data_IF_420834654712
#
_entry.id   IF_420834654712
#
_cell.length_a   1.000
_cell.length_b   1.000
_cell.length_c   1.000
_cell.angle_alpha   90.00
_cell.angle_beta   90.00
_cell.angle_gamma   90.00
#
_symmetry.space_group_name_H-M   'P 1'
#
loop_
_entity.id
_entity.type
_entity.pdbx_description
1 polymer ?
#
# COMPACT_ATOMS: atom_id res chain seq x y z
N UNK A 1 18.82 12.17 -17.02
CA UNK A 1 17.83 11.18 -16.14
C UNK A 1 16.87 12.19 -15.70
N UNK A 2 15.82 12.25 -15.93
CA UNK A 2 14.64 13.18 -15.38
C UNK A 2 14.81 12.68 -14.14
N UNK A 3 14.13 13.45 -13.06
CA UNK A 3 13.88 12.70 -11.73
C UNK A 3 12.56 11.56 -11.61
N UNK A 4 12.13 10.86 -10.59
CA UNK A 4 11.12 10.36 -10.85
C UNK A 4 9.98 10.85 -10.32
N UNK A 5 8.28 10.88 -11.01
CA UNK A 5 7.29 11.19 -10.72
C UNK A 5 7.10 10.73 -9.60
N UNK A 6 6.10 11.89 -8.56
CA UNK A 6 5.62 10.72 -7.55
C UNK A 6 3.69 10.83 -7.79
N UNK A 7 3.63 9.41 -8.54
CA UNK A 7 2.56 8.77 -9.13
C UNK A 7 0.93 9.43 -8.36
N UNK A 8 1.59 9.16 -7.01
CA UNK A 8 0.30 9.17 -6.00
C UNK A 8 -0.14 10.74 -5.99
N UNK A 9 1.38 11.50 -5.33
CA UNK A 9 1.02 13.20 -5.54
C UNK A 9 0.16 13.51 -6.71
N UNK A 10 0.40 13.39 -8.09
CA UNK A 10 -0.02 13.70 -9.35
C UNK A 10 -1.64 13.22 -9.19
N UNK A 11 -1.88 11.97 -8.58
CA UNK A 11 -3.30 11.46 -8.76
C UNK A 11 -4.17 12.61 -7.61
N UNK A 12 -3.80 12.74 -6.63
CA UNK A 12 -4.17 13.74 -5.38
C UNK A 12 -4.46 14.67 -6.02
N UNK A 13 -3.58 15.24 -6.70
CA UNK A 13 -3.53 17.01 -7.23
C UNK A 13 -4.25 17.47 -8.65
N UNK A 14 -4.36 15.88 -9.04
CA UNK A 14 -5.41 15.93 -10.75
C UNK A 14 -7.02 15.40 -10.16
N UNK A 15 -7.11 15.34 -8.47
CA UNK A 15 -8.49 14.66 -7.76
C UNK A 15 -9.24 13.80 -8.14
N UNK A 16 -8.29 12.34 -8.93
CA UNK A 16 -8.29 11.41 -9.69
C UNK A 16 -8.52 10.30 -8.35
N UNK A 17 -9.18 9.02 -8.43
CA UNK A 17 -9.32 8.07 -6.97
C UNK A 17 -7.85 7.31 -7.23
N UNK A 18 -7.47 6.58 -5.92
CA UNK A 18 -6.28 5.76 -6.23
C UNK A 18 -6.49 4.32 -4.96
N UNK A 19 -6.05 3.60 -5.87
CA UNK A 19 -6.40 2.25 -5.18
C UNK A 19 -5.11 1.74 -4.61
N UNK A 20 -4.82 1.69 -3.13
CA UNK A 20 -3.52 1.22 -2.57
C UNK A 20 -4.10 -0.31 -2.09
N UNK A 21 -2.29 -0.99 -2.02
CA UNK A 21 -2.65 -2.12 -1.17
C UNK A 21 -1.41 -2.14 -0.15
N UNK A 22 -1.54 -2.88 1.08
CA UNK A 22 -0.57 -2.82 1.87
C UNK A 22 0.36 -4.32 2.41
N UNK A 23 1.24 -4.03 2.56
CA UNK A 23 2.25 -5.60 2.58
C UNK A 23 3.03 -5.30 3.85
N UNK A 24 3.17 -6.65 4.55
CA UNK A 24 3.98 -6.79 5.48
C UNK A 24 5.57 -7.44 5.55
N UNK A 25 5.32 -7.70 4.26
CA UNK A 25 6.22 -8.74 3.78
C UNK A 25 7.90 -7.63 2.57
N UNK A 26 8.91 -7.75 3.25
CA UNK A 26 9.83 -6.72 2.63
C UNK A 26 10.70 -7.54 1.37
N UNK A 27 10.02 -8.87 0.99
CA UNK A 27 10.04 -9.28 -0.13
C UNK A 27 9.71 -8.39 -2.00
N UNK A 28 10.49 -8.26 -2.33
CA UNK A 28 10.81 -6.95 -3.15
C UNK A 28 9.68 -7.40 -4.43
N UNK A 29 9.64 -8.97 -4.86
CA UNK A 29 8.81 -9.51 -6.28
C UNK A 29 7.65 -9.45 -5.25
N UNK A 30 7.05 -9.38 -4.67
CA UNK A 30 5.46 -8.65 -4.20
C UNK A 30 5.17 -7.51 -4.66
N UNK A 31 6.14 -6.63 -4.52
CA UNK A 31 6.00 -5.81 -5.05
C UNK A 31 5.20 -5.55 -6.97
N UNK A 32 6.46 -6.49 -7.45
CA UNK A 32 7.25 -6.56 -8.93
C UNK A 32 5.26 -7.25 -9.23
N UNK A 33 5.06 -8.33 -8.30
CA UNK A 33 3.49 -8.87 -9.01
C UNK A 33 2.35 -7.95 -8.62
N UNK A 34 2.15 -7.17 -7.82
CA UNK A 34 1.43 -6.53 -7.66
C UNK A 34 1.36 -5.36 -8.85
N UNK A 35 2.35 -5.56 -8.80
CA UNK A 35 2.93 -3.53 -10.32
C UNK A 35 2.14 -4.51 -12.17
N UNK A 36 2.57 -5.56 -11.42
CA UNK A 36 2.14 -6.59 -12.97
C UNK A 36 0.53 -6.78 -13.51
N UNK A 37 -0.10 -6.78 -11.66
CA UNK A 37 -1.79 -6.66 -11.78
C UNK A 37 -2.33 -5.27 -12.44
N UNK A 38 -1.56 -4.61 -12.94
CA UNK A 38 -1.42 -2.68 -13.42
C UNK A 38 -3.37 -1.86 -12.69
N UNK A 39 -3.46 -3.07 -11.07
CA UNK A 39 -5.20 -1.97 -10.65
C UNK A 39 -4.15 -1.93 -9.59
N UNK A 40 -3.19 -1.18 -8.77
CA UNK A 40 -2.99 -0.88 -7.88
C UNK A 40 -1.87 0.54 -8.37
N UNK A 41 -2.36 1.54 -7.56
CA UNK A 41 -1.51 3.00 -8.07
C UNK A 41 -0.42 2.87 -6.86
N UNK A 42 -0.57 2.38 -5.77
CA UNK A 42 0.94 2.61 -4.60
C UNK A 42 0.41 1.35 -4.12
N UNK A 43 1.97 0.81 -3.46
CA UNK A 43 1.74 0.01 -2.28
C UNK A 43 2.68 0.54 -1.15
N UNK A 44 1.94 0.35 -0.23
CA UNK A 44 2.24 0.76 1.64
C UNK A 44 3.07 -0.56 2.17
N UNK A 45 4.71 -0.38 2.31
CA UNK A 45 4.95 -1.20 3.45
C UNK A 45 4.71 -0.74 4.45
N UNK A 46 4.08 -1.41 5.47
CA UNK A 46 3.99 -1.05 6.96
C UNK A 46 5.09 -1.62 7.85
N UNK A 47 5.95 -0.76 7.87
CA UNK A 47 7.25 -0.79 8.22
C UNK A 47 6.83 -0.95 10.12
N UNK A 48 5.79 -0.54 10.64
CA UNK A 48 5.60 -0.05 11.79
C UNK A 48 5.71 -1.55 12.58
N UNK A 49 5.29 -2.72 11.78
CA UNK A 49 4.86 -4.37 12.42
C UNK A 49 6.22 -4.82 11.72
N UNK A 50 6.72 -4.61 10.31
CA UNK A 50 7.64 -5.77 9.75
C UNK A 50 9.08 -5.68 10.33
N UNK A 51 9.69 -6.93 10.26
CA UNK A 51 11.24 -6.51 10.61
C UNK A 51 11.70 -6.27 9.18
N UNK A 52 12.95 -5.47 9.19
CA UNK A 52 13.11 -4.71 7.90
C UNK A 52 14.61 -4.39 8.14
N UNK A 53 15.61 -4.34 7.30
CA UNK A 53 16.96 -3.48 7.03
C UNK A 53 17.00 -2.35 6.43
N UNK A 54 17.34 -1.88 6.23
CA UNK A 54 17.86 -0.57 5.19
C UNK A 54 17.98 -1.08 3.98
N UNK A 55 18.72 -2.47 3.73
CA UNK A 55 18.74 -3.29 2.67
C UNK A 55 17.63 -3.44 2.02
N UNK A 56 16.58 -4.07 2.79
CA UNK A 56 14.97 -4.34 2.25
C UNK A 56 14.53 -2.94 1.90
N UNK A 57 14.74 -1.96 2.29
CA UNK A 57 13.79 -0.71 2.09
C UNK A 57 14.44 -0.38 0.55
N UNK A 58 15.58 -0.22 0.11
CA UNK A 58 16.67 -0.24 -0.91
C UNK A 58 15.82 -1.09 -2.16
N UNK A 59 15.88 -2.28 -1.63
CA UNK A 59 15.01 -3.24 -2.56
C UNK A 59 13.53 -3.12 -2.95
N UNK A 60 12.82 -2.61 -1.66
CA UNK A 60 11.46 -2.04 -2.54
C UNK A 60 11.45 -0.71 -2.98
N UNK A 61 12.14 0.23 -2.43
CA UNK A 61 12.57 1.43 -3.67
C UNK A 61 13.11 1.08 -5.09
N UNK A 62 13.60 0.04 -5.58
CA UNK A 62 13.83 -0.53 -6.61
C UNK A 62 12.69 -1.06 -7.69
N UNK A 63 12.05 -2.04 -6.62
CA UNK A 63 11.06 -2.40 -7.14
C UNK A 63 9.91 -1.83 -7.58
N UNK A 64 9.35 -0.59 -6.87
CA UNK A 64 8.81 0.68 -6.74
C UNK A 64 8.91 1.75 -8.22
N UNK A 65 10.21 1.62 -8.57
CA UNK A 65 10.95 2.26 -9.82
C UNK A 65 10.76 1.35 -10.85
N UNK A 66 10.99 0.15 -10.59
CA UNK A 66 10.80 -0.77 -11.94
C UNK A 66 9.64 -1.27 -12.41
N UNK A 67 8.48 -0.84 -11.40
CA UNK A 67 6.84 -0.93 -11.94
C UNK A 67 6.11 0.16 -11.93
N UNK A 68 7.18 1.46 -12.05
CA UNK A 68 6.68 2.78 -12.18
C UNK A 68 5.48 3.00 -11.25
N UNK A 69 5.46 2.44 -9.96
CA UNK A 69 4.68 3.09 -8.97
C UNK A 69 4.91 3.71 -7.95
N UNK A 70 4.14 4.36 -6.93
CA UNK A 70 4.22 4.84 -5.60
C UNK A 70 4.39 4.13 -4.46
N UNK A 71 5.73 4.24 -3.73
CA UNK A 71 5.99 3.41 -2.35
C UNK A 71 5.60 4.78 -0.91
N UNK A 72 4.66 3.61 -0.41
CA UNK A 72 4.27 4.60 0.76
C UNK A 72 4.61 3.42 2.03
N UNK A 73 5.34 4.24 3.25
CA UNK A 73 5.71 3.52 4.10
C UNK A 73 5.28 3.85 5.38
N UNK A 74 4.53 3.18 6.33
CA UNK A 74 3.72 3.48 7.26
C UNK A 74 4.75 3.05 8.76
N UNK A 75 4.72 4.20 9.49
CA UNK A 75 6.25 4.11 10.14
C UNK A 75 5.33 4.71 11.94
N UNK A 76 6.13 3.85 12.98
CA UNK A 76 5.63 4.37 14.73
C UNK A 76 6.20 5.55 14.51
N UNK A 77 5.16 6.13 15.69
CA UNK A 77 6.19 7.51 16.49
C UNK A 77 7.05 7.62 17.26
N UNK A 78 7.70 6.83 17.66
CA UNK A 78 8.92 7.22 18.43
C UNK A 78 10.27 7.24 17.24
N UNK A 79 9.97 6.49 16.15
CA UNK A 79 11.15 6.50 14.85
C UNK A 79 11.00 7.53 13.60
N UNK A 80 9.82 8.82 13.64
CA UNK A 80 9.06 9.55 12.77
C UNK A 80 10.62 9.96 11.99
N UNK A 81 11.32 10.45 12.67
CA UNK A 81 12.13 11.81 11.81
C UNK A 81 13.38 10.32 10.61
N UNK A 82 13.69 9.13 11.90
CA UNK A 82 15.10 8.45 11.07
C UNK A 82 14.33 7.52 9.70
N UNK A 83 13.03 6.25 10.33
CA UNK A 83 12.44 6.07 9.62
C UNK A 83 11.96 6.53 8.19
N UNK A 84 11.26 7.76 8.40
CA UNK A 84 10.81 8.80 7.12
C UNK A 84 11.80 9.15 6.37
N UNK A 85 13.41 9.88 6.88
CA UNK A 85 14.17 9.95 6.41
C UNK A 85 14.96 9.01 5.51
N UNK A 86 15.19 7.62 6.28
CA UNK A 86 15.51 6.33 5.54
C UNK A 86 14.73 5.76 4.37
N UNK A 87 13.86 5.79 4.09
CA UNK A 87 12.47 5.73 3.54
C UNK A 87 12.37 6.32 2.26
N UNK A 88 12.61 7.54 2.68
CA UNK A 88 12.90 8.61 1.19
C UNK A 88 13.83 8.51 0.70
N UNK A 89 15.14 8.08 1.56
CA UNK A 89 16.49 7.98 1.00
C UNK A 89 16.58 6.46 0.10
N UNK A 90 15.88 5.63 0.23
CA UNK A 90 15.42 4.53 -0.60
C UNK A 90 14.45 4.38 -1.64
N UNK A 91 13.65 5.69 -2.00
CA UNK A 91 12.89 6.06 -2.52
C UNK A 91 11.42 5.92 -2.75
N UNK A 92 11.19 5.53 -1.52
CA UNK A 92 9.46 5.58 -0.66
C UNK A 92 9.64 7.59 -1.43
N UNK A 93 8.01 7.62 -1.92
CA UNK A 93 7.55 8.88 -1.85
C UNK A 93 6.15 8.84 -1.26
N UNK A 94 6.00 8.46 -0.10
CA UNK A 94 4.80 8.61 0.53
C UNK A 94 5.05 8.00 2.21
N UNK A 95 4.84 8.63 3.03
CA UNK A 95 5.05 8.25 4.41
C UNK A 95 3.48 8.26 5.15
N UNK A 96 3.26 7.60 5.92
CA UNK A 96 1.85 7.08 6.66
C UNK A 96 1.88 7.19 8.19
N UNK A 97 1.97 8.39 8.97
CA UNK A 97 2.56 8.11 10.12
C UNK A 97 1.21 7.65 11.10
N UNK A 98 1.83 6.41 11.78
CA UNK A 98 1.00 5.85 13.21
C UNK A 98 1.12 6.87 14.19
N UNK A 99 -0.12 6.74 15.07
CA UNK A 99 -0.41 7.51 16.39
C UNK A 99 -0.26 8.97 16.68
N UNK A 100 -0.72 9.49 15.52
CA UNK A 100 -0.91 10.48 15.96
C UNK A 100 -1.70 11.20 17.35
N UNK A 101 -1.09 12.20 17.87
CA UNK A 101 -1.55 12.22 18.98
C UNK A 101 -2.40 13.68 19.39
N UNK A 102 -1.50 14.44 19.06
CA UNK A 102 -1.09 16.49 19.42
C UNK A 102 -1.02 16.57 17.75
N UNK A 103 -1.25 18.24 18.09
CA UNK A 103 -0.83 18.76 16.90
C UNK A 103 0.60 18.86 16.91
N UNK A 104 1.61 18.82 17.69
CA UNK A 104 2.92 18.85 17.73
C UNK A 104 3.12 17.55 17.07
N UNK A 105 2.80 16.17 17.36
CA UNK A 105 2.89 14.93 16.49
C UNK A 105 2.81 15.23 15.15
N UNK A 106 1.90 16.23 14.88
CA UNK A 106 1.61 16.37 13.47
C UNK A 106 2.42 17.21 12.85
N UNK A 107 2.71 18.21 13.30
CA UNK A 107 4.16 19.30 12.83
C UNK A 107 5.38 18.31 12.98
N UNK A 108 5.88 17.17 13.66
CA UNK A 108 6.96 16.35 13.48
C UNK A 108 6.81 15.15 12.17
N UNK A 109 5.79 15.26 12.08
CA UNK A 109 5.20 13.76 10.87
C UNK A 109 5.60 14.74 9.48
N UNK A 110 5.31 16.21 9.38
CA UNK A 110 5.34 17.28 8.33
C UNK A 110 7.23 17.79 8.76
N UNK A 111 8.12 17.79 9.46
CA UNK A 111 8.98 18.10 10.14
C UNK A 111 10.64 17.08 9.11
N UNK A 112 9.78 15.91 9.45
CA UNK A 112 10.30 14.55 9.46
C UNK A 112 10.37 14.59 8.16
N UNK A 113 10.23 15.36 6.79
CA UNK A 113 10.02 15.03 5.22
C UNK A 113 10.31 16.25 4.56
N UNK A 114 9.70 17.03 5.01
CA UNK A 114 10.10 18.76 4.83
C UNK A 114 11.75 19.06 4.51
N UNK A 115 12.28 20.13 3.69
CA UNK A 115 13.42 20.26 3.75
C UNK A 115 13.56 21.24 4.49
N UNK A 116 14.70 21.61 5.44
CA UNK A 116 14.88 22.87 5.66
C UNK A 116 15.66 24.18 4.96
N UNK A 117 14.56 25.28 4.55
CA UNK A 117 15.28 26.11 3.52
C UNK A 117 13.94 27.04 3.89
N UNK A 118 14.70 28.26 3.62
CA UNK A 118 14.04 29.72 3.48
C UNK A 118 13.39 29.74 1.91
N UNK A 119 13.44 28.73 1.41
CA UNK A 119 13.04 28.70 0.44
C UNK A 119 11.22 28.33 0.32
N UNK A 120 10.55 29.65 -0.07
CA UNK A 120 8.95 29.75 0.42
C UNK A 120 8.56 29.63 -0.91
N UNK A 121 8.80 29.21 -1.82
CA UNK A 121 7.79 28.71 -3.68
C UNK A 121 7.39 27.58 -3.72
N UNK A 122 6.50 27.66 -3.41
CA UNK A 122 5.53 26.08 -3.47
C UNK A 122 5.53 24.85 -2.51
N UNK A 123 6.47 25.74 -0.96
CA UNK A 123 6.66 25.35 0.11
C UNK A 123 5.63 24.73 0.76
N UNK A 124 5.18 23.12 0.77
CA UNK A 124 4.15 22.28 1.73
C UNK A 124 4.61 22.31 3.28
N UNK A 125 5.33 23.59 4.06
CA UNK A 125 5.28 23.02 4.91
C UNK A 125 7.37 23.22 5.15
N UNK A 126 7.82 23.63 6.07
CA UNK A 126 9.10 23.81 6.73
C UNK A 126 8.99 22.10 7.47
N UNK A 127 10.42 21.81 6.92
CA UNK A 127 11.22 20.59 7.92
C UNK A 127 12.68 21.09 8.36
N UNK A 128 13.31 19.60 8.46
CA UNK A 128 14.04 19.72 8.90
C UNK A 128 15.35 18.63 8.37
N UNK A 129 14.71 18.42 7.19
CA UNK A 129 15.42 17.51 5.91
C UNK A 129 16.91 18.41 5.24
N UNK A 130 18.05 17.87 5.18
CA UNK A 130 18.91 18.77 5.02
C UNK A 130 19.25 17.75 3.22
N UNK A 131 20.43 18.52 2.42
CA UNK A 131 21.20 17.12 1.47
C UNK A 131 21.16 16.26 1.51
N UNK A 132 20.64 15.28 1.27
CA UNK A 132 20.96 13.80 1.26
C UNK A 132 21.19 12.46 -0.30
N UNK A 133 21.21 11.60 -0.07
CA UNK A 133 20.95 10.58 -1.87
C UNK A 133 20.01 10.27 -1.47
N UNK A 134 18.85 10.28 -2.60
CA UNK A 134 18.09 9.89 -2.96
C UNK A 134 17.99 9.45 -4.23
N UNK A 135 16.94 7.99 -4.25
CA UNK A 135 16.92 7.05 -5.05
C UNK A 135 15.95 8.07 -6.53
N UNK A 136 15.26 8.21 -6.20
CA UNK A 136 13.62 9.15 -6.94
C UNK A 136 15.01 10.87 -7.73
N UNK A 137 15.89 10.81 -6.85
CA UNK A 137 16.33 11.92 -7.76
C UNK A 137 17.72 11.76 -7.84
N UNK A 138 18.16 10.72 -8.54
CA UNK A 138 19.08 9.86 -8.86
C UNK A 138 20.31 9.79 -8.67
N UNK A 139 19.95 9.20 -6.82
CA UNK A 139 21.07 9.49 -5.84
C UNK A 139 21.89 10.86 -5.81
N UNK A 140 23.05 11.08 -6.18
CA UNK A 140 23.53 12.26 -5.94
C UNK A 140 23.59 13.38 -7.47
N UNK A 141 22.76 13.07 -8.49
CA UNK A 141 22.27 14.10 -9.47
C UNK A 141 22.22 15.29 -9.28
N UNK A 142 20.92 15.45 -7.62
CA UNK A 142 20.14 16.54 -8.11
C UNK A 142 20.11 16.55 -6.43
N UNK A 143 21.08 16.30 -6.18
CA UNK A 143 21.29 16.12 -4.60
C UNK A 143 22.07 17.83 -4.55
N UNK A 144 21.65 18.94 -3.62
CA UNK A 144 21.65 20.22 -2.98
C UNK A 144 20.81 21.30 -4.12
N UNK A 145 19.97 20.68 -5.40
CA UNK A 145 19.29 21.48 -6.08
C UNK A 145 18.22 22.21 -5.86
N UNK A 146 17.95 23.09 -6.09
CA UNK A 146 16.16 23.46 -6.45
C UNK A 146 15.16 22.26 -5.88
N UNK A 147 15.60 21.50 -7.51
CA UNK A 147 14.84 20.44 -7.80
C UNK A 147 14.68 19.46 -6.50
N UNK A 148 15.76 19.18 -5.98
CA UNK A 148 15.60 18.26 -4.27
C UNK A 148 14.51 18.53 -3.47
N UNK A 149 14.82 20.32 -3.51
CA UNK A 149 13.52 20.63 -2.10
C UNK A 149 12.02 20.62 -3.04
N UNK A 150 12.03 20.70 -4.23
CA UNK A 150 10.78 20.16 -5.00
C UNK A 150 10.46 19.02 -4.87
N UNK A 151 11.05 18.18 -5.15
CA UNK A 151 11.19 16.61 -4.46
C UNK A 151 10.25 15.83 -3.16
N UNK A 152 11.34 16.84 -1.94
CA UNK A 152 10.61 16.88 -1.07
C UNK A 152 8.95 17.62 -0.90
N UNK A 153 9.15 18.09 -1.25
CA UNK A 153 7.49 18.84 -1.24
C UNK A 153 6.74 18.23 -1.92
N UNK A 154 7.10 17.44 -2.71
CA UNK A 154 6.11 16.25 -3.81
C UNK A 154 5.55 14.81 -2.62
N UNK A 155 6.28 14.53 -1.48
CA UNK A 155 5.49 13.54 -0.68
C UNK A 155 4.66 13.71 -0.25
N UNK A 156 4.20 12.74 -0.50
CA UNK A 156 2.60 12.67 0.03
C UNK A 156 2.64 12.43 1.61
N UNK A 157 2.43 13.08 2.39
CA UNK A 157 1.94 12.64 4.33
C UNK A 157 0.74 12.25 4.05
N UNK A 158 0.89 10.98 4.80
CA UNK A 158 -0.78 10.52 5.36
C UNK A 158 -0.51 10.44 6.88
N UNK A 159 -1.14 10.66 7.80
CA UNK A 159 -1.80 10.63 9.37
C UNK A 159 -2.79 9.52 9.85
N UNK A 160 -2.16 8.85 10.48
CA UNK A 160 -3.15 7.97 11.23
C UNK A 160 -4.33 8.55 12.33
N UNK A 161 -5.31 8.64 12.29
CA UNK A 161 -6.69 9.31 13.11
C UNK A 161 -6.43 8.24 14.28
N UNK A 162 -5.99 7.11 15.12
CA UNK A 162 -6.26 6.10 16.24
C UNK A 162 -6.59 6.50 17.07
N UNK A 163 -6.17 7.39 17.87
CA UNK A 163 -6.42 7.98 19.22
C UNK A 163 -7.28 9.08 19.78
N UNK A 164 -7.88 8.66 20.91
CA UNK A 164 -8.88 9.32 21.24
C UNK A 164 -8.82 10.78 21.15
N UNK A 165 -7.40 11.50 21.98
CA UNK A 165 -7.01 12.11 22.11
C UNK A 165 -6.28 12.82 20.47
N UNK A 166 -6.61 12.25 19.33
CA UNK A 166 -6.48 13.21 17.81
C UNK A 166 -7.74 13.23 17.67
N UNK A 167 -8.63 12.12 17.85
CA UNK A 167 -9.91 12.32 17.44
C UNK A 167 -10.68 13.56 18.24
N UNK A 168 -10.60 14.08 19.73
CA UNK A 168 -10.67 14.98 20.65
C UNK A 168 -10.50 16.80 19.73
N UNK A 169 -8.99 16.70 19.09
CA UNK A 169 -8.59 17.49 18.48
C UNK A 169 -8.54 17.73 17.48
N UNK A 170 -9.43 16.72 16.85
CA UNK A 170 -8.86 16.35 15.06
C UNK A 170 -8.90 17.47 14.10
N UNK A 171 -9.81 18.96 14.26
CA UNK A 171 -10.09 20.11 13.91
C UNK A 171 -8.06 20.73 13.71
N UNK A 172 -7.89 20.57 14.91
CA UNK A 172 -6.36 21.83 14.78
C UNK A 172 -5.31 21.16 14.16
N UNK A 173 -5.36 19.53 14.65
CA UNK A 173 -4.15 18.93 13.63
C UNK A 173 -4.60 18.96 12.49
N UNK A 174 -5.86 18.23 12.06
CA UNK A 174 -5.61 17.99 10.37
C UNK A 174 -5.62 19.65 9.65
N UNK A 175 -5.40 21.22 10.59
CA UNK A 175 -5.42 22.01 9.99
C UNK A 175 -3.84 22.40 10.03
N UNK A 176 -2.71 21.85 10.56
CA UNK A 176 -1.19 21.55 9.93
C UNK A 176 -1.11 21.96 8.91
N UNK A 177 0.06 22.44 8.29
CA UNK A 177 0.23 22.57 6.99
C UNK A 177 1.36 21.21 6.15
N UNK A 178 0.62 20.68 5.00
CA UNK A 178 1.69 20.05 4.48
C UNK A 178 1.26 18.54 4.85
N UNK A 179 -0.03 18.10 5.90
CA UNK A 179 -0.72 17.26 5.77
C UNK A 179 -1.97 16.84 4.65
N UNK A 180 -1.62 16.10 3.46
CA UNK A 180 -2.08 15.62 2.55
C UNK A 180 -3.31 14.50 2.34
N UNK A 181 -2.85 13.53 3.21
CA UNK A 181 -4.11 12.09 3.62
C UNK A 181 -4.25 12.02 5.17
N UNK A 182 -5.80 11.29 5.36
CA UNK A 182 -5.84 10.92 6.25
C UNK A 182 -6.42 9.51 6.54
N UNK A 183 -6.32 8.39 7.38
CA UNK A 183 -6.66 7.06 7.32
C UNK A 183 -7.50 7.20 9.10
N UNK A 184 -8.63 6.63 9.45
CA UNK A 184 -9.06 6.25 10.58
C UNK A 184 -8.62 4.74 10.89
N UNK A 185 -7.84 4.73 12.06
CA UNK A 185 -7.85 3.35 12.38
C UNK A 185 -8.48 2.90 13.50
N UNK A 186 -9.41 2.28 12.89
CA UNK A 186 -10.29 1.67 13.92
C UNK A 186 -10.15 0.42 15.37
N UNK A 187 -8.60 -0.68 15.06
CA UNK A 187 -8.15 -1.23 16.09
C UNK A 187 -8.00 -0.32 16.70
N UNK A 188 -7.11 0.17 16.94
CA UNK A 188 -6.31 1.08 18.05
C UNK A 188 -6.85 2.05 18.39
N UNK A 189 -8.25 2.89 17.80
CA UNK A 189 -9.15 4.05 17.88
C UNK A 189 -9.93 2.91 19.35
N UNK A 190 -10.37 1.92 18.96
CA UNK A 190 -11.05 1.27 19.72
C UNK A 190 -10.70 0.58 20.83
N UNK A 191 -9.24 0.61 20.93
CA UNK A 191 -8.77 -0.07 21.99
C UNK A 191 -8.33 1.53 22.96
N UNK A 192 -7.92 2.53 22.07
CA UNK A 192 -7.91 3.71 22.90
C UNK A 192 -9.18 3.94 24.00
N UNK A 193 -10.54 3.61 23.61
CA UNK A 193 -11.19 4.12 24.45
C UNK A 193 -12.06 3.04 25.51
N UNK A 194 -10.97 1.78 24.86
CA UNK A 194 -11.28 0.89 25.86
C UNK A 194 -12.36 0.00 25.51
N UNK A 195 -12.73 0.13 24.14
CA UNK A 195 -13.45 -1.34 23.41
C UNK A 195 -13.14 -1.66 22.56
N UNK A 196 -11.89 -2.30 22.61
CA UNK A 196 -10.63 -3.31 22.15
C UNK A 196 -11.78 -4.32 21.43
N UNK A 197 -11.80 -4.20 19.95
CA UNK A 197 -11.43 -5.24 19.28
C UNK A 197 -13.34 -4.70 18.67
N UNK A 198 -14.01 -3.71 19.39
CA UNK A 198 -15.40 -3.88 18.96
C UNK A 198 -15.99 -2.39 17.88
N UNK A 199 -14.97 -2.74 16.61
CA UNK A 199 -15.23 -2.08 15.52
C UNK A 199 -16.73 -1.59 15.21
N UNK A 200 -17.70 -2.43 15.39
CA UNK A 200 -19.25 -1.38 15.40
C UNK A 200 -19.34 -0.89 16.28
N UNK A 201 -19.20 -0.61 17.49
CA UNK A 201 -18.93 0.10 18.38
C UNK A 201 -19.84 1.21 18.22
N UNK A 202 -20.74 2.38 18.81
CA UNK A 202 -21.06 3.76 17.86
C UNK A 202 -19.98 4.81 18.03
N UNK A 203 -19.21 4.79 18.99
CA UNK A 203 -18.21 6.04 19.53
C UNK A 203 -16.97 5.51 17.98
N UNK A 204 -16.46 3.86 18.01
CA UNK A 204 -15.66 4.12 16.81
C UNK A 204 -16.17 4.59 15.41
N UNK A 205 -17.90 3.79 15.04
CA UNK A 205 -18.44 4.69 13.80
C UNK A 205 -18.55 6.07 13.92
N UNK A 206 -18.89 6.57 14.67
CA UNK A 206 -18.65 8.29 14.89
C UNK A 206 -17.53 8.65 14.30
N UNK A 207 -16.45 8.35 15.31
CA UNK A 207 -15.56 9.20 15.09
C UNK A 207 -14.71 8.57 13.90
N UNK A 208 -14.83 7.19 13.18
CA UNK A 208 -14.40 7.36 11.36
C UNK A 208 -14.95 8.28 10.91
N UNK A 209 -16.24 8.53 10.78
CA UNK A 209 -17.51 9.51 10.56
C UNK A 209 -17.09 10.71 10.32
N UNK A 210 -16.78 11.73 12.06
CA UNK A 210 -16.42 12.26 12.32
C UNK A 210 -15.02 12.84 11.43
N UNK A 211 -14.00 11.76 11.47
CA UNK A 211 -12.53 11.73 10.71
C UNK A 211 -12.65 11.80 9.23
N UNK A 212 -13.51 11.38 8.62
CA UNK A 212 -13.79 11.54 6.98
C UNK A 212 -14.43 13.02 6.98
N UNK A 213 -15.38 13.06 7.50
CA UNK A 213 -16.40 14.51 7.14
C UNK A 213 -14.88 16.08 7.42
N UNK A 214 -14.40 15.46 8.73
CA UNK A 214 -13.41 16.64 8.96
C UNK A 214 -12.20 16.57 7.57
N UNK A 215 -11.66 15.97 7.10
CA UNK A 215 -10.62 15.80 6.43
C UNK A 215 -11.29 16.11 4.99
N UNK A 216 -12.15 15.95 4.14
CA UNK A 216 -12.61 16.54 2.97
C UNK A 216 -12.95 18.09 3.60
N UNK A 217 -13.83 18.47 4.51
CA UNK A 217 -13.96 19.98 5.09
C UNK A 217 -12.78 20.82 4.94
N UNK A 218 -11.79 20.07 5.02
CA UNK A 218 -10.19 20.73 5.27
C UNK A 218 -9.26 20.55 3.99
N UNK A 219 -10.32 19.72 2.88
CA UNK A 219 -9.46 19.50 1.91
C UNK A 219 -8.45 18.68 1.50
N UNK A 220 -8.02 17.99 2.57
CA UNK A 220 -7.85 16.63 2.85
C UNK A 220 -8.30 15.43 2.69
N UNK A 221 -7.57 14.14 2.00
CA UNK A 221 -7.51 12.96 1.12
C UNK A 221 -8.32 11.90 2.54
N UNK A 222 -9.34 11.87 2.76
CA UNK A 222 -9.96 10.65 3.40
C UNK A 222 -9.37 9.23 2.61
N UNK A 223 -8.42 8.55 3.22
CA UNK A 223 -8.23 7.10 2.81
C UNK A 223 -8.41 5.53 3.49
N UNK A 224 -9.50 5.12 3.23
CA UNK A 224 -10.20 4.47 3.95
C UNK A 224 -9.52 3.07 3.27
N UNK A 225 -9.25 2.10 4.37
CA UNK A 225 -8.67 0.74 4.32
C UNK A 225 -10.20 -0.28 4.39
N UNK A 226 -10.21 -1.58 3.51
CA UNK A 226 -11.21 -2.29 3.35
C UNK A 226 -10.95 -3.47 2.78
N UNK A 227 -11.57 -4.18 3.90
CA UNK A 227 -11.08 -5.82 3.45
C UNK A 227 -11.67 -6.44 2.21
N UNK A 228 -13.02 -6.06 1.52
CA UNK A 228 -13.58 -6.23 0.28
C UNK A 228 -14.07 -5.22 -0.31
N UNK A 229 -14.45 -5.18 -1.83
CA UNK A 229 -14.43 -3.48 -2.02
C UNK A 229 -16.18 -3.22 -2.50
N UNK A 230 -16.67 -4.54 -2.02
CA UNK A 230 -18.30 -4.05 -1.81
C UNK A 230 -18.39 -3.39 -0.65
N UNK A 231 -17.70 -3.15 0.69
CA UNK A 231 -17.70 -2.34 1.57
C UNK A 231 -17.96 -0.69 1.14
N UNK A 232 -17.16 -0.57 -0.11
CA UNK A 232 -17.34 0.58 -0.54
C UNK A 232 -18.10 2.11 -0.84
N UNK A 233 -19.33 1.25 -0.87
CA UNK A 233 -20.54 2.29 -1.36
C UNK A 233 -20.74 3.39 -0.44
N UNK A 234 -20.75 2.96 0.75
CA UNK A 234 -21.14 3.92 1.97
C UNK A 234 -19.47 5.29 1.80
N UNK A 235 -18.84 5.10 1.45
CA UNK A 235 -17.30 6.08 1.72
C UNK A 235 -17.62 6.82 -0.15
N UNK A 236 -18.09 6.28 -0.98
CA UNK A 236 -17.90 6.62 -2.17
C UNK A 236 -18.76 7.85 -2.25
N UNK A 237 -20.17 7.30 -1.31
CA UNK A 237 -21.48 8.17 -1.70
C UNK A 237 -21.17 9.43 -0.75
N UNK A 238 -20.21 9.57 0.03
CA UNK A 238 -19.92 10.62 1.14
C UNK A 238 -18.46 11.41 0.38
N UNK A 239 -17.79 10.74 -0.66
CA UNK A 239 -17.35 11.55 -1.95
C UNK A 239 -15.17 11.15 -1.49
N UNK A 240 -15.32 9.89 -0.84
CA UNK A 240 -13.84 9.50 -0.51
C UNK A 240 -13.37 8.62 -2.16
N UNK A 241 -12.27 8.67 -2.39
CA UNK A 241 -11.58 8.49 -3.79
C UNK A 241 -10.40 7.68 -3.33
N UNK A 242 -10.03 7.45 -2.31
CA UNK A 242 -8.82 6.98 -2.00
C UNK A 242 -9.33 5.61 -1.11
N UNK A 243 -8.70 4.41 -1.63
CA UNK A 243 -9.04 3.14 -0.70
C UNK A 243 -7.43 2.25 -0.48
N UNK A 244 -7.34 1.87 0.36
CA UNK A 244 -6.69 0.84 0.65
C UNK A 244 -7.45 -0.68 0.78
N UNK A 245 -6.72 -1.64 0.02
CA UNK A 245 -7.32 -3.33 -0.20
C UNK A 245 -6.61 -4.27 -0.27
N UNK A 246 -6.08 -5.11 0.22
CA UNK A 246 -5.95 -6.65 0.34
C UNK A 246 -4.21 -6.25 1.47
N UNK A 247 -4.27 -6.94 2.27
CA UNK A 247 -3.11 -7.44 3.19
C UNK A 247 -1.99 -8.65 2.94
N UNK A 248 -1.25 -8.53 2.33
CA UNK A 248 -0.36 -10.02 1.83
C UNK A 248 -0.52 -11.00 2.87
N UNK A 249 -0.49 -10.96 4.46
CA UNK A 249 -0.29 -11.83 5.21
C UNK A 249 -1.52 -12.27 5.48
N UNK A 250 -2.52 -11.45 5.59
CA UNK A 250 -3.89 -12.04 5.88
C UNK A 250 -4.65 -12.63 4.13
N UNK A 251 -4.36 -12.50 3.02
CA UNK A 251 -4.53 -12.84 1.39
C UNK A 251 -3.68 -14.41 1.80
N UNK A 252 -2.27 -14.40 2.26
CA UNK A 252 -1.83 -15.16 2.45
C UNK A 252 -2.23 -16.75 3.39
N UNK A 253 -2.98 -15.81 4.52
CA UNK A 253 -3.38 -16.53 5.93
C UNK A 253 -4.92 -17.32 5.26
N UNK A 254 -6.24 -16.65 4.49
CA UNK A 254 -7.23 -17.19 4.21
C UNK A 254 -7.12 -17.88 2.90
N UNK A 255 -6.30 -17.50 2.51
CA UNK A 255 -5.61 -19.30 1.25
C UNK A 255 -5.47 -20.27 2.14
N UNK A 256 -4.22 -20.09 2.80
CA UNK A 256 -3.73 -21.51 3.33
C UNK A 256 -4.78 -21.97 4.62
N UNK A 257 -5.63 -21.59 5.51
CA UNK A 257 -6.99 -22.04 5.56
C UNK A 257 -8.11 -22.40 5.08
N UNK A 258 -8.29 -21.81 4.03
CA UNK A 258 -9.37 -22.11 3.44
C UNK A 258 -9.14 -23.23 2.37
N UNK A 259 -7.82 -23.06 1.57
CA UNK A 259 -7.68 -24.58 0.37
C UNK A 259 -6.69 -25.43 1.69
N UNK A 260 -5.80 -25.21 2.44
CA UNK A 260 -5.58 -26.45 3.47
C UNK A 260 -6.87 -26.97 4.21
N UNK A 261 -7.90 -26.20 4.62
CA UNK A 261 -9.29 -27.07 4.86
C UNK A 261 -9.90 -27.94 3.86
N UNK A 262 -10.13 -27.61 2.80
CA UNK A 262 -10.97 -27.82 1.93
C UNK A 262 -10.12 -29.46 1.15
N UNK A 263 -8.54 -29.42 1.57
CA UNK A 263 -7.89 -30.70 1.30
C UNK A 263 -7.64 -31.70 2.18
N UNK A 264 -8.04 -31.23 3.32
CA UNK A 264 -7.76 -31.51 4.62
C UNK A 264 -9.35 -32.70 4.57
N UNK A 265 -10.62 -31.95 4.42
CA UNK A 265 -11.46 -32.68 4.06
C UNK A 265 -11.48 -33.87 2.88
N UNK A 266 -11.12 -33.31 1.48
CA UNK A 266 -11.01 -34.33 0.60
C UNK A 266 -10.27 -35.61 1.54
N UNK A 267 -8.63 -35.96 2.07
CA UNK A 267 -8.44 -36.61 2.38
C UNK A 267 -8.84 -37.92 3.64
N UNK A 268 -9.98 -36.80 4.47
CA UNK A 268 -10.81 -37.78 5.17
C UNK A 268 -11.75 -38.76 4.64
N UNK A 269 -12.48 -38.43 3.49
CA UNK A 269 -13.12 -38.81 2.83
C UNK A 269 -12.37 -40.37 1.93
N UNK A 270 -13.18 -41.36 2.09
CA UNK A 270 -12.57 -42.71 1.38
C UNK A 270 -13.04 -42.37 0.31
N UNK A 271 -11.67 -42.76 -0.41
CA UNK A 271 -12.11 -42.69 -2.30
C UNK A 271 -13.34 -43.59 -2.73
N UNK A 272 -14.15 -42.86 -3.33
CA UNK A 272 -15.38 -43.80 -3.85
C UNK A 272 -14.87 -45.10 -4.64
N UNK A 273 -14.55 -46.12 -4.22
CA UNK A 273 -14.50 -47.37 -5.43
C UNK A 273 -14.71 -47.08 -6.66
N UNK A 274 -13.84 -46.29 -7.33
CA UNK A 274 -14.47 -46.10 -8.90
C UNK A 274 -15.26 -47.60 -9.17
N UNK A 275 -16.20 -47.35 -9.83
CA UNK A 275 -16.88 -48.48 -10.81
C UNK A 275 -15.99 -49.06 -11.37
N UNK A 276 -16.17 -50.33 -11.74
CA UNK A 276 -15.42 -50.96 -13.06
C UNK A 276 -15.51 -50.57 -14.15
N UNK A 277 -14.62 -49.52 -14.90
CA UNK A 277 -14.40 -49.40 -16.08
C UNK A 277 -15.36 -50.63 -16.71
N UNK A 278 -16.57 -50.17 -17.66
CA UNK A 278 -17.11 -50.83 -18.98
C UNK A 278 -16.28 -51.21 -20.01
N UNK A 279 -15.64 -52.34 -19.92
CA UNK A 279 -14.55 -52.49 -21.08
C UNK A 279 -15.08 -51.96 -22.30
N UNK A 280 -14.72 -50.98 -23.02
CA UNK A 280 -15.45 -50.48 -24.30
C UNK A 280 -14.99 -51.83 -25.44
N UNK A 281 -15.83 -52.44 -26.54
CA UNK A 281 -15.07 -53.48 -27.41
C UNK A 281 -14.20 -52.84 -27.83
N UNK A 282 -13.50 -53.61 -28.30
CA UNK A 282 -11.79 -53.64 -29.12
C UNK A 282 -12.43 -52.93 -30.35
N UNK A 283 -12.02 -51.63 -30.52
CA UNK A 283 -12.51 -50.87 -31.86
C UNK A 283 -10.93 -51.84 -33.04
N UNK A 284 -10.94 -52.72 -33.69
CA UNK A 284 -9.76 -52.77 -34.79
C UNK A 284 -9.67 -52.02 -35.64
N UNK A 285 -7.91 -51.92 -35.46
CA UNK A 285 -7.43 -50.74 -36.14
C UNK A 285 -7.13 -50.85 -37.51
N UNK A 286 -7.64 -49.92 -38.45
CA UNK A 286 -7.24 -50.16 -39.57
C UNK A 286 -6.23 -49.95 -39.72
N UNK A 287 -4.94 -50.73 -41.10
CA UNK A 287 -3.78 -50.60 -41.27
C UNK A 287 -3.33 -49.09 -42.03
N UNK A 288 -2.31 -48.62 -41.58
CA UNK A 288 -1.55 -47.46 -41.85
C UNK A 288 -1.23 -47.46 -43.36
N UNK A 289 -1.49 -46.54 -43.92
CA UNK A 289 -0.79 -46.03 -45.59
C UNK A 289 0.52 -45.58 -45.01
N UNK A 290 1.63 -45.81 -45.22
CA UNK A 290 3.01 -45.16 -45.57
C UNK A 290 3.26 -43.78 -46.40
N UNK A 291 3.52 -42.46 -45.97
CA UNK A 291 4.19 -41.93 -46.94
C UNK A 291 4.92 -40.75 -46.34
N UNK A 292 5.94 -40.39 -47.03
CA UNK A 292 7.04 -39.21 -46.47
C UNK A 292 6.61 -37.97 -46.54
N UNK A 293 7.20 -36.97 -45.88
CA UNK A 293 7.99 -35.65 -45.53
C UNK A 293 6.90 -34.72 -45.56
N UNK A 294 7.21 -34.08 -44.48
CA UNK A 294 8.12 -32.54 -44.78
C UNK A 294 8.12 -31.95 -43.61
N UNK A 295 9.17 -30.91 -43.47
CA UNK A 295 9.53 -30.19 -42.14
C UNK A 295 8.14 -28.99 -41.71
N UNK A 296 8.26 -28.93 -40.09
CA UNK A 296 7.73 -27.84 -39.88
C UNK A 296 7.38 -27.30 -38.34
N UNK A 297 8.21 -26.77 -37.84
CA UNK A 297 8.77 -26.12 -36.44
C UNK A 297 7.62 -25.70 -35.81
N UNK A 298 7.42 -26.85 -35.00
CA UNK A 298 6.32 -26.13 -33.88
C UNK A 298 6.61 -25.66 -32.41
N UNK A 299 6.09 -23.89 -32.17
CA UNK A 299 6.39 -23.59 -30.95
C UNK A 299 5.96 -24.47 -29.41
N UNK A 300 7.10 -24.69 -28.52
CA UNK A 300 6.23 -25.28 -27.46
C UNK A 300 5.87 -24.12 -26.58
N UNK A 301 4.46 -24.23 -26.25
CA UNK A 301 3.71 -23.64 -25.11
C UNK A 301 3.38 -24.62 -24.32
N UNK A 302 4.16 -24.39 -22.90
CA UNK A 302 3.95 -24.98 -21.83
C UNK A 302 2.95 -24.49 -20.59
N UNK A 303 2.03 -25.21 -20.59
CA UNK A 303 1.17 -25.55 -19.48
C UNK A 303 1.53 -25.85 -18.26
N UNK A 304 1.99 -24.59 -17.47
CA UNK A 304 1.52 -25.11 -16.42
C UNK A 304 0.74 -25.19 -15.26
N UNK A 305 -0.55 -26.14 -14.64
CA UNK A 305 -1.68 -26.20 -14.30
C UNK A 305 -0.80 -25.79 -12.98
#
# INVERSE_FOLDING_TARGET
MAMRRNLLRDRLNAGKPTVGTHILSAWPTLVELIGHSKQYDYVEFTAEYAPFTLHDLDNLGRSFELMNMSGMIKIEQTQYTHQAMRAIGAGFQSVLFADIRTVEDAKLAVDAVRAETTMAKGARGRGRLGVGMRRDVGTVRHGGTPDYVDALNEVVIAVMVEKKSCVDDLDRILSVPGIDMVQFGASDFSMSIGKTGQYSHPEVLEAELKTIKTALKKGKHPRVELRDPGQAGKYLEMGVKHFCIGWDVRILADWWDTKGAEMRKLLRTKPRKAAPAKQAPAKQVPARPTNRKTNGRAHLRGNYA
#
